data_IF_392870579422
#
_entry.id   IF_392870579422
#
_cell.length_a   1.000
_cell.length_b   1.000
_cell.length_c   1.000
_cell.angle_alpha   90.00
_cell.angle_beta   90.00
_cell.angle_gamma   90.00
#
_symmetry.space_group_name_H-M   'P 1'
#
loop_
_entity.id
_entity.type
_entity.pdbx_description
1 polymer ?
#
# COMPACT_ATOMS: atom_id res chain seq x y z
N UNK A 1 13.43 7.14 -0.06
CA UNK A 1 12.00 7.39 0.42
C UNK A 1 11.38 6.45 -0.34
N UNK A 2 9.75 6.12 0.04
CA UNK A 2 8.87 5.50 -0.13
C UNK A 2 7.84 6.15 -0.77
N UNK A 3 7.47 5.31 -2.04
CA UNK A 3 6.38 6.25 -2.67
C UNK A 3 5.16 5.45 -2.82
N UNK A 4 4.07 5.67 -2.83
CA UNK A 4 2.71 4.92 -2.40
C UNK A 4 1.88 5.55 -3.49
N UNK A 5 1.18 4.95 -4.44
CA UNK A 5 -0.05 5.52 -5.15
C UNK A 5 -1.17 4.87 -5.39
N UNK A 6 -2.12 5.26 -4.81
CA UNK A 6 -3.73 4.96 -4.57
C UNK A 6 -4.54 5.02 -5.91
N UNK A 7 -5.10 4.63 -6.58
CA UNK A 7 -6.13 4.43 -7.99
C UNK A 7 -6.90 4.27 -7.24
N UNK A 8 -7.90 5.86 -7.35
CA UNK A 8 -9.46 5.41 -6.76
C UNK A 8 -10.22 5.49 -8.14
N UNK A 9 -11.29 4.61 -8.39
CA UNK A 9 -12.50 4.50 -9.63
C UNK A 9 -13.63 5.09 -9.50
N UNK A 10 -14.35 6.00 -10.00
CA UNK A 10 -15.33 6.58 -9.71
C UNK A 10 -16.40 6.31 -8.67
N UNK A 11 -16.07 4.95 -8.86
CA UNK A 11 -17.27 4.44 -6.88
C UNK A 11 -16.07 4.98 -5.99
N UNK A 12 -15.06 5.64 -5.73
CA UNK A 12 -14.44 6.01 -4.52
C UNK A 12 -13.58 4.56 -3.94
N UNK A 13 -13.76 3.81 -4.96
CA UNK A 13 -13.08 2.50 -4.23
C UNK A 13 -12.12 2.60 -4.98
N UNK A 14 -10.85 2.16 -3.93
CA UNK A 14 -9.59 1.92 -4.41
C UNK A 14 -8.86 0.62 -5.27
N UNK A 15 -8.90 0.29 -6.59
CA UNK A 15 -8.74 -1.07 -7.56
C UNK A 15 -7.61 -1.17 -7.58
N UNK A 16 -6.48 0.16 -7.44
CA UNK A 16 -4.83 -0.27 -7.64
C UNK A 16 -4.61 0.37 -6.28
N UNK A 17 -3.42 -0.36 -6.26
CA UNK A 17 -1.96 0.44 -5.61
C UNK A 17 -0.59 0.18 -5.73
N UNK A 18 0.61 0.79 -6.01
CA UNK A 18 1.68 0.44 -5.98
C UNK A 18 2.43 1.51 -4.72
N UNK A 19 3.36 0.07 -5.05
CA UNK A 19 4.48 0.97 -3.54
C UNK A 19 5.99 1.00 -4.08
N UNK A 20 6.84 1.88 -4.70
CA UNK A 20 7.73 2.40 -5.01
C UNK A 20 9.10 2.82 -4.42
N UNK A 21 10.16 2.58 -4.82
CA UNK A 21 11.43 3.58 -4.08
C UNK A 21 11.56 2.98 -2.43
N UNK A 22 11.42 1.31 -2.36
CA UNK A 22 11.36 0.90 -1.07
C UNK A 22 13.33 0.53 -1.52
N UNK A 23 13.98 2.06 -1.57
CA UNK A 23 15.39 1.12 -1.01
C UNK A 23 15.99 1.12 -0.10
N UNK A 24 16.00 -0.42 0.46
CA UNK A 24 16.65 -0.79 1.97
C UNK A 24 18.12 0.25 2.04
N UNK A 25 18.37 1.05 2.10
CA UNK A 25 19.61 2.18 2.68
C UNK A 25 19.55 2.24 3.97
N UNK A 26 19.84 1.56 4.90
CA UNK A 26 20.24 2.13 6.04
C UNK A 26 20.43 3.23 6.80
N UNK A 27 19.86 4.28 6.29
CA UNK A 27 19.83 5.25 7.36
C UNK A 27 18.95 4.76 8.18
N UNK A 28 19.73 5.45 9.66
CA UNK A 28 18.74 4.63 10.95
C UNK A 28 17.01 4.72 11.05
N UNK A 29 17.28 5.92 10.43
CA UNK A 29 15.52 6.65 10.77
C UNK A 29 14.11 6.17 9.27
N UNK A 30 15.32 5.39 8.35
CA UNK A 30 14.57 5.55 7.06
C UNK A 30 13.91 3.69 7.27
N UNK A 31 14.79 3.09 8.00
CA UNK A 31 15.03 1.41 8.60
C UNK A 31 13.56 1.31 8.69
N UNK A 32 13.15 1.97 10.15
CA UNK A 32 12.12 1.86 10.96
C UNK A 32 10.94 2.16 10.11
N UNK A 33 10.84 2.99 9.47
CA UNK A 33 9.83 3.75 8.32
C UNK A 33 9.56 2.74 7.24
N UNK A 34 10.54 2.50 7.18
CA UNK A 34 10.62 1.49 5.74
C UNK A 34 9.97 0.08 6.13
N UNK A 35 10.27 -0.61 7.08
CA UNK A 35 9.95 -1.61 8.01
C UNK A 35 7.85 -1.66 8.94
N UNK A 36 8.12 -0.12 8.85
CA UNK A 36 6.71 -0.23 9.19
C UNK A 36 5.47 0.25 8.08
N UNK A 37 6.29 0.55 7.03
CA UNK A 37 5.01 0.50 5.67
C UNK A 37 5.53 -0.87 5.51
N UNK A 38 6.61 -1.56 5.17
CA UNK A 38 6.41 -3.19 4.38
C UNK A 38 5.25 -3.83 5.20
N UNK A 39 5.34 -4.04 6.77
CA UNK A 39 4.36 -5.03 7.51
C UNK A 39 2.98 -4.35 7.28
N UNK A 40 2.52 -3.13 7.57
CA UNK A 40 1.47 -2.55 6.65
C UNK A 40 0.91 -2.93 5.57
N UNK A 41 1.22 -2.81 4.38
CA UNK A 41 0.94 -2.91 3.03
C UNK A 41 1.06 -4.88 2.91
N UNK A 42 2.00 -5.43 3.53
CA UNK A 42 2.28 -6.83 3.58
C UNK A 42 1.10 -7.71 4.47
N UNK A 43 0.72 -6.85 5.41
CA UNK A 43 0.26 -7.62 6.18
C UNK A 43 -1.63 -7.33 5.29
N UNK A 44 -2.01 -6.21 4.69
CA UNK A 44 -2.89 -5.65 4.14
C UNK A 44 -3.39 -6.60 3.12
N UNK A 45 -2.02 -7.36 2.33
CA UNK A 45 -2.61 -7.83 1.13
C UNK A 45 -2.89 -9.44 1.81
N UNK A 46 -2.11 -9.22 2.86
CA UNK A 46 -2.30 -11.44 3.31
C UNK A 46 -3.22 -11.19 3.81
N UNK A 47 -4.31 -10.18 4.45
CA UNK A 47 -5.20 -9.97 5.14
C UNK A 47 -6.78 -9.92 4.06
N UNK A 48 -6.38 -9.60 2.94
CA UNK A 48 -7.30 -9.92 2.07
C UNK A 48 -7.46 -11.01 1.57
N UNK A 49 -6.36 -11.96 0.96
CA UNK A 49 -6.25 -12.93 0.76
C UNK A 49 -7.24 -14.08 1.39
N UNK A 50 -6.84 -13.83 3.05
CA UNK A 50 -7.19 -14.74 3.89
C UNK A 50 -8.43 -14.61 4.41
N UNK A 51 -9.07 -13.06 4.58
CA UNK A 51 -10.14 -13.09 5.30
C UNK A 51 -11.54 -12.87 4.15
N UNK A 52 -11.14 -12.47 2.78
CA UNK A 52 -11.94 -12.31 1.42
C UNK A 52 -12.04 -12.90 0.54
N UNK A 53 -12.36 -13.35 -0.42
CA UNK A 53 -12.28 -14.08 -1.57
C UNK A 53 -12.42 -13.59 -2.79
N UNK A 54 -12.31 -11.99 -2.75
CA UNK A 54 -12.29 -10.58 -4.13
C UNK A 54 -10.78 -11.42 -4.91
N UNK A 55 -11.09 -11.65 -5.88
CA UNK A 55 -9.94 -11.81 -6.79
C UNK A 55 -9.03 -10.71 -6.96
N UNK A 56 -7.43 -10.57 -7.63
CA UNK A 56 -6.52 -9.54 -7.19
C UNK A 56 -5.26 -10.48 -8.13
N UNK A 57 -4.66 -9.34 -8.34
CA UNK A 57 -3.23 -9.57 -8.99
C UNK A 57 -2.12 -8.81 -8.24
N UNK A 58 -1.24 -9.38 -7.85
CA UNK A 58 -0.19 -8.96 -6.84
C UNK A 58 1.45 -9.17 -7.67
N UNK A 59 2.00 -8.22 -7.63
CA UNK A 59 3.41 -8.37 -8.42
C UNK A 59 4.34 -7.78 -7.49
N UNK A 60 5.26 -8.16 -7.14
CA UNK A 60 6.49 -8.01 -5.79
C UNK A 60 7.87 -8.33 -6.80
N UNK A 61 8.22 -7.09 -6.60
CA UNK A 61 10.03 -7.38 -7.05
C UNK A 61 10.58 -8.01 -5.86
N UNK A 62 11.62 -8.65 -5.98
CA UNK A 62 12.40 -9.23 -4.62
C UNK A 62 13.42 -8.23 -4.48
N UNK A 63 14.19 -8.17 -5.39
CA UNK A 63 15.25 -7.26 -5.43
C UNK A 63 14.72 -5.72 -5.72
N UNK A 64 13.86 -4.87 -5.76
CA UNK A 64 13.61 -3.29 -5.77
C UNK A 64 12.66 -3.55 -4.68
N UNK A 65 11.69 -4.36 -4.34
CA UNK A 65 10.63 -3.96 -2.68
C UNK A 65 9.70 -3.70 -3.84
N UNK A 66 9.31 -3.57 -4.94
CA UNK A 66 8.25 -3.11 -5.90
C UNK A 66 7.05 -3.90 -5.63
N UNK A 67 5.70 -3.00 -4.89
CA UNK A 67 4.49 -4.11 -4.86
C UNK A 67 3.76 -3.20 -6.34
N UNK A 68 2.95 -3.90 -6.76
CA UNK A 68 1.57 -3.57 -7.65
C UNK A 68 0.43 -4.36 -7.15
N UNK A 69 -0.77 -3.68 -6.60
CA UNK A 69 -1.57 -4.68 -5.91
C UNK A 69 -2.78 -4.10 -6.88
N UNK A 70 -2.87 -5.03 -7.19
CA UNK A 70 -4.83 -4.49 -8.40
C UNK A 70 -5.82 -5.10 -8.45
N UNK A 71 -7.26 -5.23 -7.94
CA UNK A 71 -8.36 -6.32 -8.07
C UNK A 71 -8.68 -6.06 -9.36
N UNK A 72 -8.72 -7.51 -9.99
CA UNK A 72 -9.58 -7.70 -10.82
C UNK A 72 -10.92 -8.19 -11.23
N UNK A 73 -11.29 -8.38 -9.92
CA UNK A 73 -13.09 -7.78 -9.86
C UNK A 73 -13.28 -7.27 -9.20
N UNK A 74 -14.93 -7.43 -8.74
CA UNK A 74 -16.03 -6.82 -7.86
C UNK A 74 -15.04 -6.51 -6.85
N UNK A 75 -14.60 -5.21 -6.20
CA UNK A 75 -14.42 -5.26 -4.65
C UNK A 75 -15.42 -5.57 -3.97
N UNK A 76 -15.24 -6.17 -2.94
CA UNK A 76 -16.20 -6.49 -1.84
C UNK A 76 -15.83 -5.07 -0.64
N UNK A 77 -17.11 -4.92 0.17
CA UNK A 77 -16.50 -4.01 0.79
C UNK A 77 -15.75 -4.49 2.14
N UNK A 78 -15.66 -5.83 2.37
CA UNK A 78 -14.88 -6.47 3.21
C UNK A 78 -13.42 -5.96 3.00
N UNK A 79 -13.02 -6.02 1.80
CA UNK A 79 -11.73 -5.64 0.90
C UNK A 79 -11.37 -3.93 1.23
N UNK A 80 -12.60 -3.61 0.64
CA UNK A 80 -12.19 -1.91 0.38
C UNK A 80 -12.00 -1.46 1.81
N UNK A 81 -12.62 -2.33 3.16
CA UNK A 81 -12.23 -1.99 4.36
C UNK A 81 -10.63 -1.73 5.15
N UNK A 82 -10.79 -3.20 4.33
CA UNK A 82 -8.98 -3.48 4.85
C UNK A 82 -7.78 -2.49 3.68
N UNK A 83 -8.07 -2.23 2.62
CA UNK A 83 -7.50 -0.77 2.19
C UNK A 83 -7.48 0.30 2.82
N UNK A 84 -8.57 0.76 2.68
CA UNK A 84 -9.23 2.31 3.66
C UNK A 84 -8.14 2.16 5.06
N UNK A 85 -8.54 1.36 5.51
CA UNK A 85 -7.31 0.71 6.88
C UNK A 85 -6.29 0.92 6.86
N UNK A 86 -5.73 0.28 5.83
CA UNK A 86 -4.04 0.12 5.46
C UNK A 86 -3.83 2.05 5.34
N UNK A 87 -4.66 2.83 3.90
CA UNK A 87 -4.23 4.10 4.25
C UNK A 87 -4.32 4.51 5.17
N UNK A 88 -5.19 4.75 6.03
CA UNK A 88 -5.47 5.44 7.73
C UNK A 88 -3.98 4.95 8.29
N UNK A 89 -3.28 3.90 8.38
CA UNK A 89 -1.69 3.51 8.73
C UNK A 89 -0.83 4.24 8.11
N UNK A 90 -1.20 4.46 6.62
CA UNK A 90 0.31 5.04 5.92
C UNK A 90 0.07 6.61 6.36
N UNK A 91 -1.35 7.04 6.42
CA UNK A 91 -1.18 8.48 6.67
C UNK A 91 -0.73 8.80 8.01
N UNK A 92 -0.90 7.94 8.93
CA UNK A 92 0.12 8.13 10.12
C UNK A 92 0.83 8.26 10.19
N UNK A 93 1.59 7.27 9.75
CA UNK A 93 3.18 7.08 8.97
C UNK A 93 3.86 8.50 8.69
N UNK A 94 3.38 8.91 7.87
CA UNK A 94 3.55 10.59 7.34
C UNK A 94 3.23 11.84 7.93
N UNK A 95 2.58 11.82 8.56
CA UNK A 95 2.19 12.62 9.46
C UNK A 95 3.71 12.42 11.20
N UNK A 96 3.99 11.35 11.22
CA UNK A 96 4.79 11.09 12.51
C UNK A 96 6.21 11.28 11.73
N UNK A 97 6.79 11.00 10.84
CA UNK A 97 8.07 10.68 9.85
C UNK A 97 8.32 11.55 9.10
N UNK A 98 6.92 12.22 8.18
CA UNK A 98 6.82 13.79 7.27
C UNK A 98 7.30 13.02 6.01
N UNK A 99 6.94 14.06 5.05
CA UNK A 99 7.04 13.57 3.36
C UNK A 99 8.38 12.75 2.82
N UNK A 100 9.72 13.32 3.55
CA UNK A 100 10.65 13.03 2.87
C UNK A 100 10.57 11.64 3.24
N UNK A 101 9.90 10.87 4.23
CA UNK A 101 10.27 9.20 4.42
C UNK A 101 9.14 8.92 3.14
N UNK A 102 8.10 8.94 3.18
CA UNK A 102 6.78 8.64 2.51
C UNK A 102 6.27 9.68 1.70
N UNK A 103 5.98 9.13 0.41
CA UNK A 103 4.86 10.31 -0.21
C UNK A 103 3.57 8.83 -0.53
N UNK A 104 2.51 9.61 0.01
CA UNK A 104 0.85 9.36 -0.67
C UNK A 104 0.48 9.83 -1.60
N UNK A 105 0.22 9.46 -2.96
CA UNK A 105 -0.05 10.44 -3.98
C UNK A 105 -1.61 9.67 -4.35
N UNK A 106 -2.27 9.87 -4.65
CA UNK A 106 -3.83 9.60 -5.05
C UNK A 106 -4.29 10.19 -6.62
N UNK A 107 -5.14 9.44 -6.92
CA UNK A 107 -5.19 8.98 -8.96
C UNK A 107 -6.96 8.64 -8.93
N UNK A 108 -7.42 9.49 -9.49
CA UNK A 108 -8.24 8.81 -10.15
C UNK A 108 -8.58 8.32 -11.20
N UNK A 109 -9.14 7.16 -11.80
CA UNK A 109 -8.75 6.28 -13.15
C UNK A 109 -10.37 6.38 -13.60
#
# INVERSE_FOLDING_TARGET
MTQITIYRNENREVERFTCTGHAGYSEYGTDIVCASISVLVINTINSIETFTSVAYTCEADEETGDIDFQFTDEISPDASLLIESMILGLKEIQNDYGKKFLILDFKEV
#
